data_IF_730715286836
#
_entry.id   IF_730715286836
#
_cell.length_a   1.000
_cell.length_b   1.000
_cell.length_c   1.000
_cell.angle_alpha   90.00
_cell.angle_beta   90.00
_cell.angle_gamma   90.00
#
_symmetry.space_group_name_H-M   'P 1'
#
loop_
_entity.id
_entity.type
_entity.pdbx_description
1 polymer ?
#
# COMPACT_ATOMS: atom_id res chain seq x y z
N UNK A 1 -4.06 28.58 32.81
CA UNK A 1 -5.62 27.85 33.50
C UNK A 1 -5.50 26.57 32.82
N UNK A 2 -4.93 25.71 33.66
CA UNK A 2 -5.37 24.04 33.45
C UNK A 2 -6.85 23.69 33.00
N UNK A 3 -7.11 24.23 31.50
CA UNK A 3 -8.28 23.47 31.12
C UNK A 3 -7.65 21.89 31.13
N UNK A 4 -8.57 21.15 31.77
CA UNK A 4 -8.40 19.60 32.06
C UNK A 4 -8.98 19.33 30.47
N UNK A 5 -7.75 18.95 30.00
CA UNK A 5 -7.82 18.56 28.22
C UNK A 5 -8.91 17.39 28.48
N UNK A 6 -9.29 16.73 29.26
CA UNK A 6 -10.48 16.01 29.68
C UNK A 6 -12.01 16.46 28.76
N UNK A 7 -12.26 17.56 29.36
CA UNK A 7 -13.43 18.55 29.14
C UNK A 7 -13.36 18.70 26.98
N UNK A 8 -12.61 18.36 26.49
CA UNK A 8 -12.79 18.02 25.13
C UNK A 8 -13.52 17.12 24.54
N UNK A 9 -13.26 16.02 25.42
CA UNK A 9 -14.71 14.61 25.01
C UNK A 9 -15.97 15.19 24.22
N UNK A 10 -16.25 16.61 25.25
CA UNK A 10 -17.84 16.95 24.89
C UNK A 10 -17.76 17.47 23.46
N UNK A 11 -16.81 17.74 22.89
CA UNK A 11 -16.57 18.64 21.68
C UNK A 11 -16.02 18.15 20.37
N UNK A 12 -15.74 16.46 20.76
CA UNK A 12 -15.11 15.81 19.43
C UNK A 12 -16.54 15.44 18.60
N UNK A 13 -16.33 16.00 17.72
CA UNK A 13 -17.46 15.20 16.53
C UNK A 13 -17.61 13.91 16.21
N UNK A 14 -19.03 13.66 16.12
CA UNK A 14 -19.24 12.26 15.92
C UNK A 14 -19.58 11.69 14.33
N UNK A 15 -19.30 12.85 13.57
CA UNK A 15 -19.12 12.60 12.08
C UNK A 15 -18.23 12.99 11.53
N UNK A 16 -17.20 12.35 10.39
CA UNK A 16 -16.47 13.12 9.49
C UNK A 16 -17.22 13.69 8.37
N UNK A 17 -16.14 14.78 8.18
CA UNK A 17 -16.21 15.70 7.47
C UNK A 17 -17.27 15.44 5.70
N UNK A 18 -17.78 15.83 5.27
CA UNK A 18 -17.82 15.60 4.12
C UNK A 18 -17.33 15.55 3.12
N UNK A 19 -15.88 15.77 2.65
CA UNK A 19 -15.46 15.56 1.78
C UNK A 19 -14.89 14.54 2.36
N UNK A 20 -14.33 14.26 3.11
CA UNK A 20 -13.79 12.88 3.98
C UNK A 20 -15.32 11.35 3.29
N UNK A 21 -16.00 11.93 3.27
CA UNK A 21 -17.50 10.99 3.37
C UNK A 21 -17.62 10.98 1.66
N UNK A 22 -17.58 11.52 1.31
CA UNK A 22 -17.45 11.62 -0.77
C UNK A 22 -16.03 11.08 -1.07
N UNK A 23 -15.18 11.32 -0.72
CA UNK A 23 -13.88 10.98 -0.93
C UNK A 23 -13.68 9.43 -1.08
N UNK A 24 -14.53 8.73 0.49
CA UNK A 24 -14.58 7.18 0.84
C UNK A 24 -15.47 6.50 -0.02
N UNK A 25 -16.85 7.19 0.02
CA UNK A 25 -17.70 6.50 -0.72
C UNK A 25 -17.73 6.59 -2.60
N UNK A 26 -16.93 7.06 -2.73
CA UNK A 26 -16.36 7.55 -4.16
C UNK A 26 -15.19 6.23 -3.84
N UNK A 27 -14.19 5.89 -3.56
CA UNK A 27 -13.05 4.66 -3.21
C UNK A 27 -13.86 3.47 -3.00
N UNK A 28 -15.03 3.26 -2.45
CA UNK A 28 -15.98 1.85 -2.51
C UNK A 28 -16.32 1.63 -3.32
N UNK A 29 -17.36 2.83 -3.88
CA UNK A 29 -18.40 2.03 -4.55
C UNK A 29 -17.68 2.20 -6.68
N UNK A 30 -16.88 2.94 -6.61
CA UNK A 30 -16.42 3.22 -7.98
C UNK A 30 -15.07 2.18 -8.17
N UNK A 31 -14.40 2.50 -6.77
CA UNK A 31 -12.48 1.81 -7.36
C UNK A 31 -12.92 0.23 -6.29
N UNK A 32 -13.73 -0.30 -5.95
CA UNK A 32 -14.13 -1.15 -4.95
C UNK A 32 -13.01 -1.77 -3.40
N UNK A 33 -12.69 -0.51 -3.00
CA UNK A 33 -11.70 -0.72 -2.25
C UNK A 33 -11.86 -1.05 -0.95
N UNK A 34 -13.06 -1.76 -0.73
CA UNK A 34 -13.89 -1.91 0.63
C UNK A 34 -14.76 -3.23 0.60
N UNK A 35 -14.07 -3.88 -0.64
CA UNK A 35 -14.93 -5.20 -1.33
C UNK A 35 -16.14 -5.05 -2.44
N UNK A 36 -16.00 -5.64 -3.65
CA UNK A 36 -16.68 -5.48 -4.84
C UNK A 36 -18.19 -5.36 -4.54
N UNK A 37 -18.87 -5.43 -5.88
CA UNK A 37 -20.89 -5.27 -5.51
C UNK A 37 -20.51 -7.07 -6.41
N UNK A 38 -21.29 -7.41 -5.77
CA UNK A 38 -21.94 -8.79 -5.53
C UNK A 38 -23.22 -9.46 -6.49
N UNK A 39 -23.25 -9.97 -6.94
CA UNK A 39 -24.36 -10.89 -7.92
C UNK A 39 -24.85 -12.38 -7.08
N UNK A 40 -26.11 -12.18 -5.98
CA UNK A 40 -26.58 -13.04 -5.14
C UNK A 40 -27.77 -14.03 -5.89
N UNK A 41 -26.51 -15.61 -5.51
CA UNK A 41 -27.46 -16.63 -6.39
C UNK A 41 -28.11 -17.75 -5.41
N UNK A 42 -29.31 -17.81 -5.70
CA UNK A 42 -29.83 -19.21 -5.03
C UNK A 42 -30.66 -19.97 -6.45
N UNK A 43 -30.14 -21.48 -5.96
CA UNK A 43 -31.04 -22.20 -6.82
C UNK A 43 -32.71 -22.22 -6.73
N UNK A 44 -33.28 -21.79 -7.43
CA UNK A 44 -34.97 -21.88 -7.29
C UNK A 44 -35.81 -22.50 -8.84
N UNK A 45 -37.07 -23.23 -8.49
CA UNK A 45 -37.02 -23.70 -9.44
C UNK A 45 -37.82 -22.64 -10.56
N UNK A 46 -37.93 -22.62 -11.35
CA UNK A 46 -38.37 -21.92 -12.63
C UNK A 46 -39.32 -22.31 -13.33
N UNK A 47 -40.86 -21.77 -13.41
CA UNK A 47 -41.81 -21.68 -14.60
C UNK A 47 -41.17 -21.53 -16.09
N UNK A 48 -41.24 -22.38 -17.46
CA UNK A 48 -40.86 -21.91 -18.44
C UNK A 48 -42.06 -22.23 -19.43
N UNK A 49 -42.39 -21.61 -20.22
CA UNK A 49 -43.52 -21.94 -21.33
C UNK A 49 -43.21 -21.28 -22.59
N UNK A 50 -43.73 -21.36 -23.83
CA UNK A 50 -43.30 -20.78 -24.84
C UNK A 50 -43.34 -19.17 -24.70
N UNK A 51 -43.10 -18.99 -25.85
CA UNK A 51 -44.05 -17.20 -26.08
C UNK A 51 -45.12 -16.92 -26.04
N UNK A 52 -45.81 -15.97 -25.75
CA UNK A 52 -47.55 -16.17 -25.87
C UNK A 52 -47.48 -14.98 -27.10
N UNK A 53 -48.17 -15.34 -28.68
CA UNK A 53 -48.14 -14.78 -29.41
C UNK A 53 -49.06 -13.52 -29.28
N UNK A 54 -48.61 -12.59 -30.15
CA UNK A 54 -49.66 -11.25 -30.41
C UNK A 54 -51.30 -11.73 -30.62
N UNK A 55 -51.76 -12.91 -31.65
CA UNK A 55 -52.75 -13.42 -31.27
C UNK A 55 -52.51 -15.01 -31.21
N UNK A 56 -53.63 -15.49 -30.43
CA UNK A 56 -53.55 -17.13 -29.97
C UNK A 56 -55.03 -16.98 -30.43
N UNK A 57 -54.82 -18.52 -30.74
CA UNK A 57 -56.40 -19.36 -31.00
C UNK A 57 -56.03 -20.73 -30.19
N UNK A 58 -57.51 -21.12 -29.74
CA UNK A 58 -57.74 -22.13 -29.06
C UNK A 58 -56.67 -23.19 -28.72
N UNK A 59 -55.93 -23.77 -29.87
CA UNK A 59 -55.07 -24.69 -30.27
C UNK A 59 -53.73 -23.97 -29.72
N UNK A 60 -53.38 -22.96 -29.94
CA UNK A 60 -52.25 -22.29 -29.33
C UNK A 60 -52.05 -22.29 -28.50
N UNK A 61 -53.07 -21.86 -27.49
CA UNK A 61 -53.42 -21.71 -25.90
C UNK A 61 -52.76 -22.98 -25.45
N UNK A 62 -53.70 -24.50 -25.57
CA UNK A 62 -53.83 -25.62 -25.44
C UNK A 62 -52.17 -26.14 -26.04
N UNK A 63 -51.41 -25.52 -26.49
CA UNK A 63 -50.25 -26.12 -26.49
C UNK A 63 -49.80 -25.34 -25.63
N UNK A 64 -49.52 -23.86 -25.75
CA UNK A 64 -48.77 -23.23 -24.78
C UNK A 64 -49.17 -23.88 -23.42
N UNK A 65 -50.10 -24.12 -23.03
CA UNK A 65 -50.46 -24.01 -21.85
C UNK A 65 -49.61 -25.66 -21.73
N UNK A 66 -49.01 -26.58 -22.44
CA UNK A 66 -48.67 -28.17 -22.57
C UNK A 66 -47.30 -27.96 -22.54
N UNK A 67 -46.47 -26.91 -23.41
CA UNK A 67 -45.51 -26.57 -22.99
C UNK A 67 -44.52 -25.78 -21.64
N UNK A 68 -45.43 -25.48 -20.76
CA UNK A 68 -45.11 -25.45 -19.11
C UNK A 68 -44.29 -26.52 -18.86
N UNK A 69 -42.91 -26.25 -18.32
CA UNK A 69 -41.97 -27.18 -18.07
C UNK A 69 -41.44 -26.18 -17.04
N UNK A 70 -41.29 -27.20 -15.91
CA UNK A 70 -40.45 -26.47 -14.34
C UNK A 70 -38.87 -27.00 -15.01
N UNK A 71 -37.69 -26.30 -14.71
CA UNK A 71 -36.49 -26.01 -14.64
C UNK A 71 -35.60 -25.67 -13.40
N UNK A 72 -34.27 -25.94 -12.63
CA UNK A 72 -33.65 -25.43 -12.06
C UNK A 72 -33.37 -24.28 -12.43
N UNK A 73 -33.65 -23.18 -11.90
CA UNK A 73 -32.78 -21.99 -12.40
C UNK A 73 -32.21 -21.08 -11.14
N UNK A 74 -31.58 -19.86 -11.30
CA UNK A 74 -31.04 -19.42 -10.11
C UNK A 74 -31.78 -17.85 -10.12
N UNK A 75 -32.35 -17.78 -9.04
CA UNK A 75 -32.53 -16.38 -8.55
C UNK A 75 -31.64 -15.66 -8.31
N UNK A 76 -31.64 -14.28 -8.90
CA UNK A 76 -30.02 -13.45 -8.37
C UNK A 76 -30.41 -12.15 -8.06
N UNK A 77 -30.06 -11.35 -7.43
CA UNK A 77 -30.08 -9.82 -6.73
C UNK A 77 -28.86 -9.67 -6.70
N UNK A 78 -28.16 -8.43 -7.21
CA UNK A 78 -27.61 -7.73 -7.70
C UNK A 78 -27.42 -6.41 -6.43
N UNK A 79 -26.16 -6.66 -5.90
CA UNK A 79 -25.95 -5.76 -4.72
C UNK A 79 -25.84 -3.95 -5.25
N UNK A 80 -25.26 -3.99 -6.42
CA UNK A 80 -25.03 -2.33 -7.09
C UNK A 80 -26.67 -1.45 -6.95
N UNK A 81 -27.45 -2.40 -8.15
CA UNK A 81 -28.95 -1.72 -8.05
C UNK A 81 -29.77 -2.22 -7.43
N UNK A 82 -29.78 -3.49 -6.45
CA UNK A 82 -30.63 -3.76 -5.78
C UNK A 82 -31.46 -4.95 -6.54
N UNK A 83 -31.74 -4.60 -7.97
CA UNK A 83 -32.49 -5.77 -8.57
C UNK A 83 -33.01 -7.20 -8.81
N UNK A 84 -33.90 -7.88 -8.44
CA UNK A 84 -33.61 -9.43 -8.57
C UNK A 84 -33.99 -9.43 -10.04
N UNK A 85 -33.37 -10.49 -10.46
CA UNK A 85 -33.43 -11.60 -11.88
C UNK A 85 -33.06 -12.79 -11.83
N UNK A 86 -33.73 -13.37 -12.81
CA UNK A 86 -33.40 -15.07 -12.86
C UNK A 86 -32.56 -15.29 -13.68
N UNK A 87 -31.81 -16.27 -13.65
CA UNK A 87 -30.59 -16.92 -14.69
C UNK A 87 -30.76 -18.20 -14.49
N UNK A 88 -29.72 -18.83 -15.82
CA UNK A 88 -29.75 -20.56 -15.54
C UNK A 88 -28.78 -20.56 -14.33
N UNK A 89 -29.09 -22.34 -14.21
CA UNK A 89 -28.44 -22.45 -12.73
C UNK A 89 -27.32 -23.85 -13.56
N UNK A 90 -26.15 -23.23 -13.02
CA UNK A 90 -25.47 -24.45 -13.16
C UNK A 90 -24.67 -24.65 -11.76
N UNK A 91 -24.11 -26.35 -11.33
CA UNK A 91 -23.25 -26.35 -10.18
C UNK A 91 -22.16 -25.24 -10.16
N UNK A 92 -22.18 -24.67 -8.89
CA UNK A 92 -21.75 -23.62 -8.00
C UNK A 92 -21.18 -22.71 -9.23
N UNK A 93 -22.73 -22.19 -9.88
CA UNK A 93 -23.20 -20.92 -10.44
C UNK A 93 -24.31 -20.48 -11.40
N UNK A 94 -24.10 -19.78 -12.12
CA UNK A 94 -25.36 -19.06 -12.82
C UNK A 94 -24.68 -19.16 -14.39
N UNK A 95 -25.63 -19.19 -15.43
CA UNK A 95 -26.04 -19.20 -17.04
C UNK A 95 -26.73 -18.00 -17.19
N UNK A 96 -26.33 -17.05 -18.26
CA UNK A 96 -26.46 -16.08 -18.29
C UNK A 96 -26.57 -15.94 -20.40
N UNK A 97 -27.35 -15.43 -20.63
CA UNK A 97 -27.38 -15.40 -22.26
C UNK A 97 -26.53 -14.28 -22.58
N UNK A 98 -25.44 -13.87 -23.56
CA UNK A 98 -24.54 -13.12 -24.19
C UNK A 98 -25.01 -12.78 -25.47
N UNK A 99 -25.19 -11.11 -25.64
CA UNK A 99 -25.46 -11.08 -26.88
C UNK A 99 -24.39 -10.49 -28.08
N UNK A 100 -24.69 -10.62 -29.04
CA UNK A 100 -23.86 -10.36 -30.00
C UNK A 100 -23.10 -8.66 -29.59
N UNK A 101 -23.73 -8.02 -28.93
CA UNK A 101 -22.99 -6.40 -28.28
C UNK A 101 -21.76 -7.12 -27.09
N UNK A 102 -21.82 -8.18 -26.92
CA UNK A 102 -21.09 -7.92 -25.52
C UNK A 102 -21.66 -8.22 -24.41
N UNK A 103 -22.77 -8.12 -24.00
CA UNK A 103 -23.50 -7.46 -22.87
C UNK A 103 -24.15 -8.94 -22.66
N UNK A 104 -24.44 -9.04 -21.08
CA UNK A 104 -25.16 -10.34 -20.66
C UNK A 104 -27.47 -9.93 -20.39
N UNK A 105 -27.69 -10.63 -20.84
CA UNK A 105 -28.99 -10.42 -20.65
C UNK A 105 -29.92 -11.50 -19.48
N UNK A 106 -30.65 -11.18 -18.67
CA UNK A 106 -31.50 -12.08 -17.90
C UNK A 106 -32.62 -12.91 -18.38
N UNK A 107 -33.02 -14.39 -17.54
CA UNK A 107 -33.92 -14.92 -17.95
C UNK A 107 -33.17 -16.62 -17.89
N UNK A 108 -34.21 -17.31 -17.92
CA UNK A 108 -33.49 -18.58 -18.15
C UNK A 108 -32.78 -18.77 -19.27
N UNK A 109 -31.10 -19.39 -19.07
CA UNK A 109 -30.03 -20.23 -19.83
C UNK A 109 -30.12 -21.68 -19.72
N UNK A 110 -29.82 -22.12 -20.68
CA UNK A 110 -28.75 -23.45 -20.78
C UNK A 110 -28.02 -23.21 -21.33
N UNK A 111 -26.19 -23.33 -20.66
CA UNK A 111 -25.11 -23.43 -21.53
C UNK A 111 -24.95 -23.87 -22.65
N UNK A 112 -24.91 -22.43 -23.82
CA UNK A 112 -24.77 -23.12 -25.36
C UNK A 112 -24.10 -22.13 -25.63
N UNK A 113 -23.85 -21.94 -26.98
CA UNK A 113 -23.13 -21.46 -28.13
C UNK A 113 -23.07 -19.72 -27.95
N UNK A 114 -24.77 -18.96 -27.17
CA UNK A 114 -25.16 -18.21 -26.92
C UNK A 114 -25.16 -17.75 -25.39
N UNK A 115 -24.50 -18.74 -24.69
CA UNK A 115 -24.37 -18.49 -23.30
C UNK A 115 -23.54 -18.65 -22.70
N UNK A 116 -22.88 -18.18 -21.40
CA UNK A 116 -21.75 -18.52 -20.77
C UNK A 116 -22.53 -19.03 -19.28
N UNK A 117 -21.32 -19.76 -18.60
CA UNK A 117 -21.42 -19.79 -17.32
C UNK A 117 -20.48 -18.85 -16.53
N UNK A 118 -21.17 -18.75 -15.37
CA UNK A 118 -20.38 -17.76 -14.25
C UNK A 118 -20.37 -18.59 -13.07
N UNK A 119 -19.45 -19.07 -12.37
CA UNK A 119 -18.98 -19.87 -11.58
C UNK A 119 -18.89 -18.91 -10.31
N UNK A 120 -19.21 -19.41 -9.00
CA UNK A 120 -18.95 -18.86 -7.93
C UNK A 120 -17.33 -18.62 -7.53
N UNK A 121 -17.30 -17.12 -7.69
CA UNK A 121 -16.22 -16.19 -7.42
C UNK A 121 -15.69 -15.74 -8.71
N UNK A 122 -16.37 -15.77 -10.06
CA UNK A 122 -15.95 -15.04 -11.51
C UNK A 122 -17.17 -13.96 -11.30
N UNK A 123 -16.11 -12.77 -11.84
CA UNK A 123 -17.04 -11.38 -12.17
C UNK A 123 -17.80 -11.56 -13.28
N UNK A 124 -19.13 -10.79 -13.42
CA UNK A 124 -19.85 -10.80 -14.58
C UNK A 124 -20.45 -9.67 -14.45
N UNK A 125 -20.68 -9.07 -15.87
CA UNK A 125 -21.59 -7.69 -15.67
C UNK A 125 -23.72 -7.77 -15.28
N UNK A 126 -23.80 -7.23 -14.34
CA UNK A 126 -24.84 -7.19 -14.30
C UNK A 126 -26.12 -6.95 -15.45
N UNK A 127 -27.31 -7.65 -15.72
CA UNK A 127 -28.24 -7.64 -16.75
C UNK A 127 -28.83 -6.12 -16.57
N UNK A 128 -28.82 -5.86 -15.35
CA UNK A 128 -29.73 -4.90 -15.29
C UNK A 128 -29.28 -2.99 -14.95
N UNK A 129 -27.99 -3.24 -14.37
CA UNK A 129 -27.41 -2.03 -14.27
C UNK A 129 -25.98 -2.17 -14.93
N UNK A 130 -25.25 -2.84 -14.87
CA UNK A 130 -24.49 -3.25 -16.45
C UNK A 130 -22.80 -2.42 -15.17
N UNK A 131 -22.77 -2.93 -13.69
CA UNK A 131 -21.94 -2.71 -12.56
C UNK A 131 -21.27 -3.99 -12.69
N UNK A 132 -19.95 -4.00 -13.67
CA UNK A 132 -19.38 -5.81 -12.70
C UNK A 132 -20.05 -6.11 -11.21
N UNK A 133 -19.77 -7.76 -11.39
CA UNK A 133 -20.32 -8.04 -9.53
C UNK A 133 -19.83 -9.27 -9.56
N UNK A 134 -19.19 -10.14 -8.69
CA UNK A 134 -18.78 -11.20 -8.81
C UNK A 134 -19.97 -11.63 -7.85
N UNK A 135 -20.14 -13.27 -8.80
CA UNK A 135 -21.19 -14.11 -8.71
C UNK A 135 -20.56 -14.60 -7.29
N UNK A 136 -21.62 -14.84 -6.29
CA UNK A 136 -21.52 -15.55 -5.25
C UNK A 136 -22.80 -15.76 -4.40
N UNK A 137 -22.68 -17.17 -3.94
CA UNK A 137 -23.73 -18.15 -3.27
C UNK A 137 -24.31 -17.17 -2.44
N UNK A 138 -25.76 -17.35 -2.02
CA UNK A 138 -26.32 -16.28 -1.13
C UNK A 138 -26.14 -17.13 0.25
N UNK A 139 -25.62 -18.59 0.25
CA UNK A 139 -25.18 -19.60 1.90
C UNK A 139 -23.84 -18.99 1.93
N UNK A 140 -23.20 -18.53 1.15
CA UNK A 140 -21.99 -17.65 1.50
C UNK A 140 -22.06 -16.38 2.64
N UNK A 141 -23.25 -16.10 2.50
CA UNK A 141 -23.83 -14.99 3.23
C UNK A 141 -24.45 -14.74 3.96
N UNK A 142 -24.91 -16.09 4.69
CA UNK A 142 -25.61 -15.62 5.45
C UNK A 142 -25.43 -15.23 7.30
N UNK A 143 -24.15 -15.30 7.32
CA UNK A 143 -23.81 -13.91 8.70
C UNK A 143 -23.04 -12.91 7.96
N UNK A 144 -23.35 -12.18 6.66
CA UNK A 144 -23.20 -10.84 6.21
C UNK A 144 -21.42 -11.65 6.24
N UNK A 145 -20.87 -10.41 5.69
CA UNK A 145 -19.12 -9.69 5.04
C UNK A 145 -19.68 -8.83 5.91
N UNK A 146 -18.46 -8.11 6.25
CA UNK A 146 -18.33 -6.62 7.22
C UNK A 146 -17.15 -6.74 6.91
N UNK A 147 -16.85 -5.64 5.49
CA UNK A 147 -15.56 -4.98 5.22
C UNK A 147 -15.15 -3.82 5.78
N UNK A 148 -14.21 -3.36 6.27
CA UNK A 148 -13.62 -2.36 7.14
C UNK A 148 -12.26 -1.65 6.82
N UNK A 149 -12.33 -0.51 7.18
CA UNK A 149 -10.98 0.44 7.26
C UNK A 149 -11.37 1.16 7.95
N UNK A 150 -10.05 2.16 8.66
CA UNK A 150 -9.33 3.02 9.41
C UNK A 150 -9.46 4.13 8.19
N UNK A 151 -10.29 5.35 8.91
CA UNK A 151 -9.91 6.94 7.97
C UNK A 151 -9.99 7.32 9.11
N UNK A 152 -8.42 8.59 8.59
CA UNK A 152 -7.69 9.46 9.41
C UNK A 152 -8.47 10.67 8.86
N UNK A 153 -8.57 11.81 9.12
CA UNK A 153 -8.73 13.11 8.89
C UNK A 153 -8.02 14.08 9.91
N UNK A 154 -7.85 15.07 9.44
CA UNK A 154 -7.16 16.44 10.70
C UNK A 154 -8.35 17.04 10.74
N UNK A 155 -8.40 18.06 11.67
CA UNK A 155 -9.67 18.93 12.39
C UNK A 155 -9.33 19.89 13.13
N UNK A 156 -10.19 20.95 13.39
CA UNK A 156 -9.82 22.25 14.45
C UNK A 156 -10.89 21.69 15.25
N UNK A 157 -10.54 21.32 16.85
CA UNK A 157 -11.62 21.52 18.10
C UNK A 157 -11.11 22.90 18.64
N UNK A 158 -12.03 23.74 18.62
CA UNK A 158 -11.60 25.19 19.21
C UNK A 158 -10.06 25.56 18.44
N UNK A 159 -8.99 25.98 19.30
CA UNK A 159 -7.50 25.87 19.50
C UNK A 159 -7.03 24.88 19.24
N UNK A 160 -7.36 23.54 19.58
CA UNK A 160 -6.83 22.25 19.02
C UNK A 160 -6.92 21.55 17.75
N UNK A 161 -5.59 21.18 17.54
CA UNK A 161 -5.53 20.42 16.03
C UNK A 161 -5.75 18.63 16.74
N UNK A 162 -6.35 17.86 16.18
CA UNK A 162 -6.81 16.94 16.35
C UNK A 162 -6.80 15.99 15.38
N UNK A 163 -6.09 14.57 15.26
CA UNK A 163 -6.56 13.90 14.04
C UNK A 163 -7.87 12.55 14.52
N UNK A 164 -8.69 12.95 14.20
CA UNK A 164 -9.63 11.86 14.00
C UNK A 164 -9.65 10.90 13.43
N UNK A 165 -10.49 9.93 13.88
CA UNK A 165 -10.33 8.41 12.64
C UNK A 165 -11.81 7.56 13.28
N UNK A 166 -12.02 7.24 11.83
CA UNK A 166 -13.61 6.95 11.76
C UNK A 166 -13.35 5.25 11.34
N UNK A 167 -13.83 4.28 11.81
CA UNK A 167 -13.85 3.34 11.18
C UNK A 167 -15.24 3.40 9.82
N UNK A 168 -15.11 3.00 8.96
CA UNK A 168 -15.64 2.64 8.24
C UNK A 168 -15.59 1.26 8.08
N UNK A 169 -17.41 1.35 7.87
CA UNK A 169 -17.62 -0.41 7.46
C UNK A 169 -18.61 -0.67 6.25
N UNK A 170 -18.56 -1.33 5.33
CA UNK A 170 -19.36 -2.00 4.63
C UNK A 170 -19.75 -3.21 4.66
N UNK A 171 -21.07 -3.71 4.91
CA UNK A 171 -21.84 -4.50 5.06
C UNK A 171 -22.41 -5.28 4.08
N UNK A 172 -22.44 -6.40 3.86
CA UNK A 172 -23.48 -7.42 2.59
C UNK A 172 -23.56 -8.34 3.23
N UNK A 173 -25.07 -8.51 3.20
CA UNK A 173 -26.11 -9.95 3.64
C UNK A 173 -26.36 -10.60 2.14
N UNK A 174 -26.46 -12.08 2.65
CA UNK A 174 -27.48 -12.82 2.18
C UNK A 174 -29.01 -12.43 1.05
N UNK A 175 -29.27 -11.60 1.40
CA UNK A 175 -30.41 -10.42 1.19
C UNK A 175 -30.24 -9.29 0.54
N UNK A 176 -29.61 -9.57 0.04
CA UNK A 176 -28.53 -8.32 -1.15
C UNK A 176 -28.60 -6.81 -0.47
N UNK A 177 -28.79 -6.89 0.95
CA UNK A 177 -28.97 -5.56 1.54
C UNK A 177 -26.95 -4.73 1.24
N UNK A 178 -26.72 -3.76 1.19
CA UNK A 178 -25.23 -3.36 0.97
C UNK A 178 -25.39 -1.82 1.49
N UNK A 179 -24.63 -1.61 2.22
CA UNK A 179 -25.05 -0.49 3.40
C UNK A 179 -23.30 -0.26 3.67
N UNK A 180 -23.14 0.87 4.17
CA UNK A 180 -21.89 1.87 4.36
C UNK A 180 -21.93 2.41 5.52
N UNK A 181 -21.46 2.77 6.84
CA UNK A 181 -21.31 3.20 8.02
C UNK A 181 -20.19 3.77 8.19
N UNK A 182 -20.02 5.20 8.19
CA UNK A 182 -18.96 6.00 9.43
C UNK A 182 -19.19 6.02 10.76
N UNK A 183 -18.43 5.19 11.41
CA UNK A 183 -18.77 5.20 12.60
C UNK A 183 -17.56 5.59 14.00
N UNK A 184 -17.40 6.55 14.67
CA UNK A 184 -16.26 7.36 15.73
C UNK A 184 -15.37 6.02 16.03
N UNK A 185 -14.06 6.30 16.16
CA UNK A 185 -13.45 5.05 16.86
C UNK A 185 -12.49 5.42 17.68
N UNK A 186 -11.62 6.56 17.37
CA UNK A 186 -11.08 7.26 18.07
C UNK A 186 -10.36 8.78 17.96
N UNK A 187 -9.58 9.59 18.53
CA UNK A 187 -9.35 11.08 18.48
C UNK A 187 -7.76 11.35 18.92
N UNK A 188 -7.24 11.53 18.39
CA UNK A 188 -5.59 11.94 18.97
C UNK A 188 -5.28 13.23 18.68
N UNK A 189 -5.60 13.95 20.00
CA UNK A 189 -4.85 15.02 20.01
C UNK A 189 -3.65 15.89 20.70
N UNK A 190 -3.21 17.44 20.19
CA UNK A 190 -1.98 17.84 20.31
C UNK A 190 -2.56 18.60 21.18
N UNK A 191 -2.13 18.55 22.53
CA UNK A 191 -2.86 19.18 23.90
C UNK A 191 -1.46 20.79 23.42
N UNK A 192 -2.30 21.87 25.05
CA UNK A 192 -1.43 23.33 24.55
C UNK A 192 -0.06 23.02 24.95
N UNK A 193 0.63 22.14 25.65
CA UNK A 193 1.76 21.48 26.27
C UNK A 193 2.51 20.73 25.24
N UNK A 194 1.79 20.95 23.56
CA UNK A 194 2.85 19.74 22.72
C UNK A 194 2.07 18.03 22.70
N UNK A 195 2.23 18.01 24.16
CA UNK A 195 1.93 16.49 24.31
C UNK A 195 0.10 15.85 23.81
N UNK A 196 0.41 15.00 23.14
CA UNK A 196 -0.58 13.76 22.61
C UNK A 196 -1.52 13.01 23.85
N UNK A 197 -2.96 13.62 23.53
CA UNK A 197 -4.13 12.96 24.22
C UNK A 197 -4.82 12.00 23.57
N UNK A 198 -5.25 11.11 23.70
CA UNK A 198 -6.55 9.69 23.06
C UNK A 198 -7.68 9.86 23.74
N UNK A 199 -8.39 9.86 23.09
CA UNK A 199 -9.87 9.45 23.36
C UNK A 199 -10.53 8.43 22.62
N UNK A 200 -10.79 7.55 22.79
CA UNK A 200 -12.31 6.39 22.19
C UNK A 200 -13.29 6.76 22.43
N UNK A 201 -13.98 5.99 21.36
CA UNK A 201 -15.47 5.97 21.64
C UNK A 201 -16.15 4.91 21.79
N UNK A 202 -16.88 5.44 22.44
CA UNK A 202 -17.74 4.24 23.11
C UNK A 202 -19.39 4.27 22.60
N UNK A 203 -20.17 3.23 21.83
CA UNK A 203 -20.91 3.52 21.66
C UNK A 203 -21.87 2.47 22.11
N UNK A 204 -23.36 3.23 22.95
CA UNK A 204 -24.17 3.02 24.11
C UNK A 204 -24.92 1.58 23.40
N UNK A 205 -25.59 2.75 22.17
CA UNK A 205 -26.86 1.79 21.98
C UNK A 205 -26.76 1.57 20.77
N UNK A 206 -25.80 1.63 19.61
CA UNK A 206 -25.34 1.03 18.44
C UNK A 206 -25.52 2.27 17.27
N UNK A 207 -26.43 3.72 18.34
CA UNK A 207 -26.64 4.84 17.54
C UNK A 207 -25.19 5.81 17.65
N UNK A 208 -24.58 5.94 16.66
CA UNK A 208 -23.64 6.77 16.21
C UNK A 208 -23.93 8.50 17.16
N UNK A 209 -25.03 8.63 17.38
CA UNK A 209 -25.04 9.97 17.53
C UNK A 209 -25.37 9.70 19.22
N UNK A 210 -25.17 8.66 19.61
CA UNK A 210 -24.96 8.65 21.67
C UNK A 210 -23.72 8.07 21.40
N UNK A 211 -22.75 8.20 20.86
CA UNK A 211 -21.50 8.21 21.15
C UNK A 211 -20.83 9.08 22.33
N UNK A 212 -19.97 8.39 23.19
CA UNK A 212 -19.63 9.15 23.86
C UNK A 212 -17.78 9.38 24.15
N UNK A 213 -17.03 10.29 23.78
CA UNK A 213 -15.94 10.05 24.06
C UNK A 213 -15.22 10.17 25.63
N UNK A 214 -14.52 8.45 25.50
CA UNK A 214 -13.55 8.74 26.79
C UNK A 214 -12.03 8.98 26.76
N UNK A 215 -11.55 9.47 27.87
CA UNK A 215 -10.30 9.90 27.46
C UNK A 215 -9.19 8.74 28.12
N UNK A 216 -8.51 8.30 26.79
CA UNK A 216 -7.48 6.82 27.27
C UNK A 216 -6.14 7.26 28.11
N UNK A 217 -5.45 6.06 28.93
CA UNK A 217 -4.65 6.21 29.78
C UNK A 217 -3.18 6.59 28.61
N UNK A 218 -3.13 6.42 27.74
CA UNK A 218 -1.96 5.69 26.47
C UNK A 218 -2.70 6.69 24.99
N UNK A 219 -1.64 7.18 24.44
CA UNK A 219 -1.80 8.06 23.44
C UNK A 219 -1.51 7.35 21.99
N UNK A 220 -0.63 5.65 21.63
CA UNK A 220 -1.02 5.07 20.64
C UNK A 220 -2.06 5.63 19.64
N UNK A 221 -1.29 5.35 18.50
CA UNK A 221 -1.78 5.86 17.15
C UNK A 221 -2.79 4.47 16.90
N UNK A 222 -4.36 4.87 17.04
CA UNK A 222 -5.25 3.78 16.58
C UNK A 222 -5.36 2.81 15.23
N UNK A 223 -4.52 3.60 14.32
CA UNK A 223 -4.19 2.87 13.26
C UNK A 223 -3.26 1.45 13.04
N UNK A 224 -2.34 1.71 13.87
CA UNK A 224 -1.26 0.85 14.79
C UNK A 224 -2.28 -0.46 15.39
N UNK A 225 -3.48 -0.15 15.72
CA UNK A 225 -4.69 -1.37 16.96
C UNK A 225 -5.07 -2.52 15.47
N UNK A 226 -4.72 -3.56 15.35
CA UNK A 226 -5.69 -4.49 14.96
C UNK A 226 -7.11 -4.47 15.09
N UNK A 227 -7.55 -4.43 13.72
CA UNK A 227 -9.38 -4.46 13.51
C UNK A 227 -10.02 -5.25 12.59
N UNK A 228 -11.23 -5.86 13.09
CA UNK A 228 -11.75 -7.00 11.69
C UNK A 228 -12.24 -6.57 10.24
N UNK A 229 -11.64 -7.55 9.41
CA UNK A 229 -12.20 -6.94 8.12
C UNK A 229 -12.17 -8.42 7.29
N UNK A 230 -13.31 -8.72 6.43
CA UNK A 230 -13.86 -9.62 6.15
C UNK A 230 -12.60 -10.34 5.35
N UNK A 231 -12.07 -9.64 4.06
CA UNK A 231 -10.83 -9.83 3.24
C UNK A 231 -9.68 -9.78 3.84
N UNK A 232 -9.21 -9.31 5.22
CA UNK A 232 -8.32 -9.68 5.56
C UNK A 232 -7.21 -11.14 5.81
N UNK A 233 -6.00 -11.16 5.70
CA UNK A 233 -5.09 -12.40 6.24
C UNK A 233 -6.04 -12.88 7.98
N UNK A 234 -6.85 -14.17 8.20
CA UNK A 234 -6.99 -14.35 9.39
C UNK A 234 -7.81 -13.23 9.92
N UNK A 235 -8.48 -12.41 8.67
CA UNK A 235 -9.60 -11.11 9.36
C UNK A 235 -8.98 -10.41 10.04
N UNK A 236 -7.80 -9.77 10.10
CA UNK A 236 -7.16 -9.19 11.18
C UNK A 236 -6.54 -7.61 9.75
N UNK A 237 -6.90 -6.90 10.11
CA UNK A 237 -5.97 -5.47 9.19
C UNK A 237 -5.45 -4.74 10.01
N UNK A 238 -4.45 -4.00 10.12
CA UNK A 238 -3.87 -2.84 10.44
C UNK A 238 -3.26 -1.73 9.47
N UNK A 239 -3.75 -0.89 9.83
CA UNK A 239 -3.42 0.68 8.84
C UNK A 239 -4.95 1.30 8.47
N UNK A 240 -4.69 1.57 7.61
CA UNK A 240 -5.73 2.64 7.25
C UNK A 240 -5.64 3.90 5.96
N UNK A 241 -6.41 4.56 5.69
CA UNK A 241 -6.30 5.45 4.69
C UNK A 241 -6.05 7.07 5.59
N UNK A 242 -5.58 7.91 5.03
CA UNK A 242 -5.26 9.54 5.58
C UNK A 242 -6.00 10.39 4.52
N UNK A 243 -6.73 11.04 5.09
CA UNK A 243 -7.66 12.25 4.00
C UNK A 243 -6.28 12.71 3.69
N UNK A 244 -5.89 13.14 2.05
CA UNK A 244 -5.00 13.90 1.47
C UNK A 244 -4.87 15.01 1.58
N UNK A 245 -5.74 15.95 2.56
CA UNK A 245 -5.98 17.23 2.70
C UNK A 245 -6.52 17.32 4.10
N UNK A 246 -5.84 19.03 5.02
CA UNK A 246 -6.52 19.21 5.89
C UNK A 246 -6.63 20.31 6.63
N UNK A 247 -7.13 21.19 7.71
CA UNK A 247 -7.20 23.05 7.77
C UNK A 247 -5.82 23.21 7.74
N UNK A 248 -5.79 24.27 7.20
CA UNK A 248 -4.72 25.21 7.74
C UNK A 248 -4.33 25.11 9.36
N UNK A 249 -2.84 24.68 10.10
CA UNK A 249 -2.69 24.69 11.38
C UNK A 249 -2.52 25.87 12.17
N UNK A 250 -2.19 27.05 11.17
CA UNK A 250 -2.03 28.33 11.83
C UNK A 250 -2.58 28.81 13.20
N UNK A 251 -1.90 29.34 13.40
CA UNK A 251 -2.94 29.65 15.12
C UNK A 251 -3.45 28.46 15.96
N UNK A 252 -3.38 27.39 15.77
CA UNK A 252 -3.62 26.16 16.79
C UNK A 252 -3.07 25.42 17.18
N UNK A 253 -3.16 24.39 18.19
CA UNK A 253 -2.10 23.59 18.47
C UNK A 253 -0.72 22.52 17.64
N UNK A 254 -1.68 22.30 16.62
CA UNK A 254 -0.49 21.64 15.55
C UNK A 254 0.27 22.35 14.33
N UNK A 255 0.54 23.86 14.83
CA UNK A 255 0.93 24.69 13.79
C UNK A 255 2.52 24.20 13.56
N UNK A 256 2.84 23.60 14.77
CA UNK A 256 4.45 23.49 15.06
C UNK A 256 4.88 21.84 14.61
N UNK A 257 3.98 20.87 14.22
CA UNK A 257 3.77 19.79 13.84
C UNK A 257 3.97 19.43 12.56
N UNK A 258 4.29 20.10 11.67
CA UNK A 258 4.26 20.00 10.35
C UNK A 258 3.61 18.97 9.97
N UNK A 259 2.21 18.32 10.53
CA UNK A 259 1.22 17.36 10.17
C UNK A 259 0.89 17.93 8.96
N UNK A 260 0.19 18.82 8.19
CA UNK A 260 0.23 19.27 6.71
C UNK A 260 1.39 18.64 5.84
N UNK A 261 2.39 18.83 6.36
CA UNK A 261 3.60 18.59 5.45
C UNK A 261 3.64 17.10 5.37
N UNK A 262 3.57 16.33 6.42
CA UNK A 262 3.14 15.37 6.47
C UNK A 262 1.95 14.28 5.66
N UNK A 263 1.20 15.01 5.66
CA UNK A 263 0.21 14.45 5.04
C UNK A 263 0.35 14.75 3.46
N UNK A 264 0.79 15.92 3.14
CA UNK A 264 0.81 16.29 1.61
C UNK A 264 1.80 15.66 1.22
N UNK A 265 2.87 15.16 1.79
CA UNK A 265 3.90 14.13 1.31
C UNK A 265 3.25 12.48 1.03
N UNK A 266 2.15 12.62 0.92
CA UNK A 266 1.41 10.80 1.40
C UNK A 266 1.48 10.06 2.13
N UNK A 267 1.50 10.71 3.49
CA UNK A 267 1.62 10.04 5.24
C UNK A 267 0.74 9.17 5.25
N UNK A 268 0.72 8.41 5.54
CA UNK A 268 -0.46 7.14 6.08
C UNK A 268 -0.59 6.69 7.30
N UNK A 269 0.60 7.23 8.04
CA UNK A 269 0.45 7.26 9.83
C UNK A 269 0.57 8.49 10.79
N UNK A 270 -0.41 9.20 10.46
CA UNK A 270 -0.71 10.68 10.99
C UNK A 270 -0.12 10.52 12.25
N UNK A 271 -0.84 9.65 13.48
CA UNK A 271 -1.00 9.40 14.63
C UNK A 271 0.72 9.19 14.91
N UNK A 272 1.27 8.45 14.26
CA UNK A 272 2.57 7.58 14.48
C UNK A 272 3.88 8.62 14.16
N UNK A 273 3.73 9.58 13.15
CA UNK A 273 4.28 10.68 12.88
C UNK A 273 4.32 11.95 13.94
N UNK A 274 3.26 11.95 14.64
CA UNK A 274 2.94 13.15 16.19
C UNK A 274 3.34 12.49 17.01
N UNK A 275 4.17 11.39 17.18
CA UNK A 275 4.48 10.44 18.10
C UNK A 275 6.17 10.88 18.13
N UNK A 276 6.81 10.63 16.93
CA UNK A 276 7.90 11.09 16.49
C UNK A 276 8.56 12.47 17.00
N UNK A 277 7.21 13.37 16.16
CA UNK A 277 7.15 15.23 16.80
C UNK A 277 7.46 14.90 18.51
N UNK A 278 6.40 14.54 19.03
CA UNK A 278 6.38 14.52 20.00
C UNK A 278 7.97 14.25 21.13
N UNK A 279 8.30 13.18 20.53
CA UNK A 279 9.69 12.91 21.38
C UNK A 279 10.63 14.11 20.79
N UNK A 280 10.56 14.23 19.18
CA UNK A 280 11.80 14.85 18.26
C UNK A 280 11.14 15.90 17.48
N UNK A 281 10.64 17.08 18.38
CA UNK A 281 10.47 18.71 17.78
C UNK A 281 10.77 18.91 16.40
N UNK A 282 12.21 18.83 16.64
CA UNK A 282 13.37 19.09 15.19
C UNK A 282 12.88 18.19 14.01
N UNK A 283 12.15 16.99 13.94
CA UNK A 283 11.47 16.28 13.01
C UNK A 283 10.93 17.34 11.92
N UNK A 284 10.41 18.53 12.08
CA UNK A 284 9.16 19.64 11.95
C UNK A 284 10.29 20.16 10.75
N UNK A 285 11.35 20.18 11.11
CA UNK A 285 12.86 21.49 10.33
C UNK A 285 12.72 20.30 9.18
N UNK A 286 12.91 18.94 9.52
CA UNK A 286 12.81 18.21 7.88
C UNK A 286 11.58 18.05 7.02
N UNK A 287 10.54 18.13 7.64
CA UNK A 287 9.48 18.29 6.70
C UNK A 287 8.99 19.33 6.00
N UNK A 288 9.54 20.86 6.49
CA UNK A 288 9.63 22.27 5.99
C UNK A 288 10.62 22.51 5.17
N UNK A 289 11.57 21.53 5.60
CA UNK A 289 13.28 21.94 4.58
C UNK A 289 13.51 20.74 3.23
N UNK A 290 12.49 20.27 2.40
CA UNK A 290 12.57 19.56 1.35
C UNK A 290 13.05 18.09 2.07
N UNK A 291 12.87 17.57 3.03
CA UNK A 291 12.76 15.75 3.49
C UNK A 291 11.29 15.43 3.77
N UNK A 292 10.51 15.82 3.48
CA UNK A 292 8.91 15.49 3.66
C UNK A 292 9.06 13.90 3.44
N UNK A 293 9.03 13.61 2.02
CA UNK A 293 9.21 12.60 1.34
C UNK A 293 10.61 11.32 2.36
N UNK A 294 11.27 11.88 2.29
CA UNK A 294 12.37 11.06 3.32
C UNK A 294 11.95 10.75 4.66
N UNK A 295 11.24 11.27 5.22
CA UNK A 295 10.63 11.00 6.43
C UNK A 295 9.38 10.13 6.49
N UNK A 296 8.12 10.35 5.86
CA UNK A 296 7.15 9.52 5.26
C UNK A 296 7.91 8.30 5.06
N UNK A 297 8.30 8.34 3.92
CA UNK A 297 8.69 6.83 3.59
C UNK A 297 9.47 6.06 4.39
N UNK A 298 9.82 6.32 5.21
CA UNK A 298 10.74 5.98 6.78
C UNK A 298 9.73 5.68 7.71
N UNK A 299 9.24 6.40 8.13
CA UNK A 299 7.94 5.94 9.22
C UNK A 299 7.07 4.64 8.28
N UNK A 300 6.49 5.16 7.18
CA UNK A 300 5.69 4.09 7.09
C UNK A 300 5.59 3.16 6.69
N UNK A 301 7.10 2.96 5.28
CA UNK A 301 8.00 1.46 5.36
C UNK A 301 8.19 0.34 6.88
N UNK A 302 8.31 1.46 7.55
CA UNK A 302 8.66 0.96 8.99
C UNK A 302 7.65 0.13 9.33
N UNK A 303 6.51 0.48 9.15
CA UNK A 303 5.17 0.18 10.09
C UNK A 303 4.80 -0.70 8.90
N UNK A 304 4.75 -0.31 7.50
CA UNK A 304 3.78 -1.68 6.84
C UNK A 304 4.69 -2.81 6.58
N UNK A 305 5.81 -2.85 6.73
CA UNK A 305 6.94 -3.79 6.78
C UNK A 305 6.70 -4.55 8.50
N UNK A 306 5.80 -3.93 9.25
CA UNK A 306 5.84 -4.76 10.44
C UNK A 306 5.03 -6.25 10.50
N UNK A 307 5.76 -6.90 10.80
CA UNK A 307 5.19 -8.40 10.37
C UNK A 307 4.68 -9.09 11.58
N UNK A 308 5.12 -8.72 13.04
CA UNK A 308 4.16 -8.76 14.20
C UNK A 308 3.91 -7.62 14.65
N UNK A 309 2.58 -7.87 15.65
CA UNK A 309 2.38 -6.60 16.18
C UNK A 309 3.08 -6.12 17.47
N UNK A 310 4.19 -6.63 17.92
CA UNK A 310 5.49 -6.16 18.56
C UNK A 310 6.42 -5.38 17.69
N UNK A 311 6.10 -5.74 16.39
CA UNK A 311 7.06 -4.41 15.99
C UNK A 311 6.56 -2.94 15.47
N UNK A 312 5.42 -2.97 15.64
CA UNK A 312 4.69 -1.27 15.45
C UNK A 312 5.03 -0.74 16.82
N UNK A 313 5.42 0.35 16.98
CA UNK A 313 5.92 1.04 17.95
C UNK A 313 5.08 2.84 17.56
N UNK A 314 4.82 3.60 19.13
CA UNK A 314 4.04 4.71 18.88
C UNK A 314 4.89 5.50 17.69
N UNK A 315 5.87 5.59 18.45
CA UNK A 315 7.29 6.80 17.37
C UNK A 315 8.60 5.73 16.96
N UNK A 316 8.21 5.34 15.71
CA UNK A 316 8.87 5.11 14.66
C UNK A 316 10.20 5.61 14.29
N UNK A 317 11.41 4.94 14.26
CA UNK A 317 12.61 5.30 14.73
C UNK A 317 13.16 5.72 12.98
N UNK A 318 13.78 6.76 13.22
CA UNK A 318 14.40 7.81 11.65
C UNK A 318 15.58 7.50 11.83
N UNK A 319 16.28 6.44 11.64
CA UNK A 319 17.91 6.23 11.68
C UNK A 319 19.12 7.10 11.27
N UNK A 320 18.70 7.79 9.75
CA UNK A 320 19.64 8.47 9.46
C UNK A 320 19.52 10.03 9.69
N UNK A 321 18.87 10.55 11.17
CA UNK A 321 18.99 11.18 11.81
C UNK A 321 19.20 11.39 13.08
N UNK A 322 20.40 12.82 13.06
CA UNK A 322 20.87 12.77 14.31
C UNK A 322 20.14 13.78 15.36
N UNK A 323 19.09 13.26 15.82
CA UNK A 323 18.58 14.18 16.94
C UNK A 323 19.06 15.13 18.04
N UNK A 324 20.11 14.78 18.42
CA UNK A 324 20.95 15.56 19.05
C UNK A 324 21.31 16.84 18.19
N UNK A 325 21.19 16.89 17.21
CA UNK A 325 20.86 18.43 16.64
C UNK A 325 19.35 19.30 15.85
N UNK A 326 19.47 20.23 16.02
CA UNK A 326 17.97 20.81 15.14
C UNK A 326 18.30 21.81 13.86
N UNK A 327 19.18 21.78 13.49
CA UNK A 327 19.52 22.58 12.18
C UNK A 327 19.46 21.38 11.41
N UNK A 328 18.96 20.96 10.00
CA UNK A 328 18.52 20.23 9.13
C UNK A 328 20.03 19.93 8.31
N UNK A 329 20.79 20.28 8.41
CA UNK A 329 22.17 20.48 7.17
C UNK A 329 23.38 19.44 8.61
N UNK A 330 22.50 19.69 9.77
CA UNK A 330 23.52 19.09 10.80
C UNK A 330 23.02 17.38 11.21
N UNK A 331 21.86 17.55 11.31
CA UNK A 331 20.42 16.53 11.47
C UNK A 331 21.21 15.15 10.26
N UNK A 332 21.33 15.65 9.45
CA UNK A 332 22.00 14.93 8.21
C UNK A 332 23.68 14.84 8.31
N UNK A 333 24.04 15.22 9.00
CA UNK A 333 25.96 15.45 8.62
C UNK A 333 26.20 15.96 7.05
N UNK A 334 25.42 16.79 6.73
CA UNK A 334 26.06 17.73 5.81
C UNK A 334 26.45 19.24 5.76
N UNK A 335 27.34 19.51 5.22
CA UNK A 335 28.07 20.97 4.74
C UNK A 335 26.31 21.65 4.49
N UNK A 336 26.82 22.91 5.06
CA UNK A 336 25.33 24.04 4.20
C UNK A 336 24.98 24.10 3.10
N UNK A 337 26.03 23.70 2.40
CA UNK A 337 26.52 24.13 0.83
C UNK A 337 25.85 22.57 -0.10
N UNK A 338 26.17 21.73 0.69
CA UNK A 338 25.31 19.89 0.30
C UNK A 338 23.75 20.00 0.37
N UNK A 339 23.36 20.38 1.63
CA UNK A 339 22.42 20.69 2.12
C UNK A 339 21.09 21.72 0.76
N UNK A 340 21.57 22.93 0.74
CA UNK A 340 20.87 23.40 0.05
C UNK A 340 20.93 23.03 -1.39
N UNK A 341 21.63 22.21 -2.22
CA UNK A 341 21.60 21.48 -3.32
C UNK A 341 20.57 19.99 -2.79
N UNK A 342 20.99 19.19 -2.14
CA UNK A 342 20.20 18.48 -2.38
C UNK A 342 18.85 18.40 -1.79
N UNK A 343 18.27 19.14 -1.27
CA UNK A 343 17.01 19.60 -0.46
C UNK A 343 16.41 19.98 -2.03
N UNK A 344 16.29 20.13 -2.97
CA UNK A 344 15.96 20.18 -4.33
C UNK A 344 15.58 19.28 -5.11
N UNK A 345 16.25 17.90 -4.78
CA UNK A 345 16.91 17.17 -5.13
C UNK A 345 15.62 15.64 -4.93
N UNK A 346 14.85 15.77 -4.03
CA UNK A 346 13.55 14.83 -3.76
C UNK A 346 14.09 13.65 -3.35
N UNK A 347 15.41 13.40 -2.44
CA UNK A 347 15.79 12.52 -1.96
C UNK A 347 14.38 11.88 -1.22
N UNK A 348 14.38 10.73 -0.88
CA UNK A 348 13.21 9.31 -0.90
C UNK A 348 14.24 8.70 0.63
N UNK A 349 13.10 8.15 1.34
CA UNK A 349 14.06 7.25 2.60
C UNK A 349 15.20 5.99 2.12
N UNK A 350 15.10 5.48 1.08
CA UNK A 350 16.57 4.94 0.58
C UNK A 350 17.72 6.04 0.04
N UNK A 351 17.82 6.89 -0.71
CA UNK A 351 18.67 7.76 -0.94
C UNK A 351 19.32 8.29 0.34
N UNK A 352 18.44 8.97 1.55
CA UNK A 352 19.02 9.52 2.61
C UNK A 352 19.57 7.92 3.73
N UNK A 353 18.86 7.48 3.47
CA UNK A 353 19.55 5.55 4.04
C UNK A 353 20.56 5.66 3.69
N UNK A 354 21.21 5.36 2.17
CA UNK A 354 22.32 5.45 0.98
C UNK A 354 23.32 6.25 1.63
N UNK A 355 23.05 7.39 1.87
CA UNK A 355 23.78 8.17 2.57
C UNK A 355 24.51 8.35 3.35
N UNK A 356 23.89 8.33 4.08
CA UNK A 356 23.65 7.67 6.07
C UNK A 356 25.29 6.35 6.11
N UNK A 357 24.75 5.17 5.38
CA UNK A 357 25.85 4.46 4.96
C UNK A 357 27.30 4.81 4.32
N UNK A 358 27.37 5.70 3.31
CA UNK A 358 27.95 6.26 2.49
C UNK A 358 29.29 7.29 3.72
N UNK A 359 28.60 7.72 4.35
CA UNK A 359 29.37 8.87 5.22
C UNK A 359 29.80 8.08 6.72
N UNK A 360 29.14 6.96 6.82
CA UNK A 360 29.68 5.85 7.88
C UNK A 360 30.90 5.62 7.67
N UNK A 361 31.04 5.06 6.14
CA UNK A 361 32.04 4.24 5.63
C UNK A 361 33.18 5.40 5.35
N UNK A 362 33.35 6.84 4.67
CA UNK A 362 33.75 7.81 4.54
C UNK A 362 33.25 8.96 5.16
N UNK A 363 34.18 9.22 6.26
CA UNK A 363 33.33 10.41 7.58
C UNK A 363 33.86 11.45 6.60
N UNK A 364 35.10 12.03 6.40
CA UNK A 364 35.46 13.15 5.19
C UNK A 364 34.56 13.64 3.99
N UNK A 365 33.60 13.05 3.62
CA UNK A 365 32.95 12.68 2.46
C UNK A 365 31.56 14.43 2.86
N UNK A 366 31.42 14.71 1.43
CA UNK A 366 30.60 15.41 1.89
C UNK A 366 29.34 15.12 1.18
N UNK A 367 28.06 15.13 1.38
CA UNK A 367 26.69 14.67 0.58
C UNK A 367 26.93 14.90 -0.70
N UNK A 368 27.80 15.95 -1.17
CA UNK A 368 27.75 16.48 -2.97
C UNK A 368 28.58 15.41 -3.87
N UNK A 369 29.60 14.54 -2.82
CA UNK A 369 30.51 13.66 -3.87
C UNK A 369 29.29 12.47 -3.70
N UNK A 370 28.90 12.02 -2.94
CA UNK A 370 27.86 11.05 -2.55
C UNK A 370 26.96 11.18 -3.69
N UNK A 371 25.88 12.30 -4.00
CA UNK A 371 25.36 12.25 -5.03
C UNK A 371 25.99 12.41 -6.17
N UNK A 372 27.06 13.10 -6.39
CA UNK A 372 27.74 12.83 -7.83
C UNK A 372 27.97 10.91 -8.14
N UNK A 373 28.28 10.74 -7.19
CA UNK A 373 28.46 9.00 -7.43
C UNK A 373 26.71 8.29 -8.03
N UNK A 374 26.01 9.07 -6.84
CA UNK A 374 24.39 8.39 -7.30
C UNK A 374 23.94 8.94 -8.38
N UNK A 375 24.71 10.01 -9.24
CA UNK A 375 23.97 10.65 -10.64
C UNK A 375 24.65 9.87 -11.83
N UNK A 376 25.85 9.20 -11.17
CA UNK A 376 26.59 8.33 -12.41
C UNK A 376 26.42 6.81 -12.89
N UNK A 377 25.95 6.62 -11.57
CA UNK A 377 26.06 4.96 -11.48
C UNK A 377 24.54 4.44 -10.76
N UNK A 378 23.79 5.29 -10.31
CA UNK A 378 22.70 5.30 -9.59
C UNK A 378 22.71 4.83 -8.18
N UNK A 379 21.73 4.88 -7.27
CA UNK A 379 21.45 4.22 -5.71
C UNK A 379 21.76 2.99 -5.61
N UNK A 380 20.91 2.09 -6.65
CA UNK A 380 21.11 0.73 -5.84
C UNK A 380 22.79 0.58 -6.43
N UNK A 381 23.50 0.75 -7.44
CA UNK A 381 24.53 0.42 -7.80
C UNK A 381 25.86 1.31 -6.49
N UNK A 382 25.78 2.29 -6.31
CA UNK A 382 26.23 3.03 -4.94
C UNK A 382 26.05 2.01 -3.81
N UNK A 383 25.14 1.32 -3.45
CA UNK A 383 24.84 0.42 -1.98
C UNK A 383 25.58 -0.95 -2.57
N UNK A 384 25.66 -1.38 -3.92
CA UNK A 384 26.27 -2.33 -3.85
C UNK A 384 27.69 -2.70 -3.56
N UNK A 385 28.01 -1.13 -3.90
CA UNK A 385 29.22 -0.90 -4.17
C UNK A 385 29.70 -1.03 -1.86
N UNK A 386 28.73 0.14 -1.57
CA UNK A 386 29.23 0.12 -0.15
C UNK A 386 28.89 -1.28 0.87
N UNK A 387 27.90 -2.42 -0.03
CA UNK A 387 28.45 -3.49 0.74
C UNK A 387 29.50 -4.12 0.28
N UNK A 388 30.55 -4.12 -0.96
CA UNK A 388 31.18 -4.59 -1.52
C UNK A 388 32.60 -4.23 -0.51
N UNK A 389 32.83 -2.77 0.03
CA UNK A 389 33.58 -1.87 0.85
C UNK A 389 33.40 -2.64 2.37
N UNK A 390 32.22 -2.70 2.68
CA UNK A 390 32.00 -3.09 4.22
C UNK A 390 32.17 -4.54 4.24
N UNK A 391 33.01 -5.63 3.13
CA UNK A 391 33.27 -6.68 2.69
C UNK A 391 34.48 -6.78 3.00
N UNK A 392 35.37 -5.69 2.85
CA UNK A 392 36.67 -5.93 2.70
C UNK A 392 37.08 -5.74 1.42
N UNK A 393 36.83 -4.87 0.82
CA UNK A 393 37.01 -4.07 -1.17
C UNK A 393 36.90 -2.88 -0.93
N UNK A 394 38.01 -2.41 0.02
CA UNK A 394 38.06 -1.23 -0.17
C UNK A 394 39.00 -0.05 -1.03
N UNK A 395 39.32 -0.45 -2.54
CA UNK A 395 39.17 0.00 -3.88
C UNK A 395 38.02 -0.23 -4.43
N UNK A 396 37.23 -0.85 -4.00
CA UNK A 396 36.13 -0.55 -4.68
C UNK A 396 34.82 0.71 -4.23
N UNK A 397 35.77 1.81 -3.74
CA UNK A 397 35.26 2.95 -3.29
C UNK A 397 34.01 3.79 -4.33
N UNK A 398 32.89 3.74 -4.02
CA UNK A 398 32.10 4.69 -5.39
C UNK A 398 32.55 5.68 -5.70
N UNK A 399 33.54 6.93 -5.34
CA UNK A 399 34.18 7.89 -6.44
C UNK A 399 35.40 7.36 -7.07
N UNK A 400 36.03 6.16 -6.86
CA UNK A 400 37.06 5.83 -7.26
C UNK A 400 36.32 5.24 -8.35
N UNK A 401 35.35 3.91 -8.36
CA UNK A 401 34.90 3.43 -9.40
C UNK A 401 34.10 4.34 -10.09
N UNK A 402 33.66 5.60 -10.02
CA UNK A 402 32.95 6.54 -11.05
C UNK A 402 34.15 6.79 -11.37
N UNK A 403 35.19 7.44 -11.69
CA UNK A 403 36.46 7.82 -11.98
C UNK A 403 36.72 7.34 -12.80
N UNK A 404 36.91 5.67 -12.61
CA UNK A 404 36.95 4.66 -13.59
C UNK A 404 36.65 4.24 -14.60
N UNK A 405 35.41 4.15 -14.61
CA UNK A 405 34.00 3.61 -15.14
C UNK A 405 33.71 5.03 -16.50
N UNK A 406 33.95 6.38 -15.56
CA UNK A 406 33.60 6.88 -16.57
C UNK A 406 35.12 7.63 -17.99
N UNK A 407 35.87 6.69 -17.49
CA UNK A 407 37.34 6.72 -18.15
C UNK A 407 37.04 5.54 -19.17
N UNK A 408 36.11 4.74 -19.16
CA UNK A 408 36.16 3.47 -19.78
C UNK A 408 34.81 3.81 -20.71
N UNK A 409 33.97 5.06 -20.53
CA UNK A 409 32.74 4.80 -20.89
C UNK A 409 31.53 3.75 -20.82
N UNK A 410 31.80 3.48 -19.67
CA UNK A 410 30.93 2.04 -19.15
C UNK A 410 29.68 2.24 -17.83
N UNK A 411 29.30 3.46 -17.60
CA UNK A 411 28.70 4.12 -16.29
C UNK A 411 27.91 3.04 -16.02
N UNK A 412 27.16 2.86 -17.57
CA UNK A 412 25.74 2.06 -17.80
C UNK A 412 25.45 0.70 -16.65
N UNK A 413 26.96 -0.05 -17.10
CA UNK A 413 26.59 -1.15 -16.56
C UNK A 413 28.14 -1.67 -15.57
N UNK A 414 29.08 -1.17 -15.91
CA UNK A 414 30.19 -1.34 -15.55
C UNK A 414 30.61 -1.53 -14.21
N UNK A 415 30.10 -1.41 -13.25
CA UNK A 415 29.52 -1.30 -11.82
C UNK A 415 29.91 -3.14 -11.66
N UNK A 416 28.69 -3.50 -12.17
CA UNK A 416 28.51 -5.21 -12.11
C UNK A 416 29.84 -5.71 -12.65
N UNK A 417 30.08 -5.23 -13.93
CA UNK A 417 30.67 -5.80 -14.80
C UNK A 417 32.40 -5.97 -14.12
N UNK A 418 32.65 -4.84 -13.18
CA UNK A 418 33.62 -4.68 -12.20
C UNK A 418 33.59 -5.68 -11.46
N UNK A 419 32.79 -5.50 -10.50
CA UNK A 419 32.52 -6.26 -9.40
C UNK A 419 33.10 -7.86 -9.92
N UNK A 420 31.91 -8.74 -11.05
CA UNK A 420 32.12 -9.67 -10.87
C UNK A 420 33.32 -9.86 -11.82
N UNK A 421 34.34 -8.73 -12.53
CA UNK A 421 35.52 -9.19 -12.51
C UNK A 421 36.47 -9.35 -11.69
N UNK A 422 36.44 -8.84 -10.68
CA UNK A 422 37.29 -8.95 -9.52
C UNK A 422 37.22 -10.07 -8.98
N UNK A 423 35.56 -10.41 -8.66
CA UNK A 423 35.60 -11.52 -8.03
C UNK A 423 36.18 -12.80 -8.75
N UNK A 424 36.09 -12.85 -9.88
CA UNK A 424 36.69 -13.87 -10.89
C UNK A 424 38.07 -13.68 -10.44
N UNK A 425 38.75 -12.75 -10.93
CA UNK A 425 40.23 -12.52 -10.34
C UNK A 425 41.18 -13.09 -9.05
N UNK A 426 40.31 -13.16 -8.02
CA UNK A 426 40.29 -13.48 -7.21
C UNK A 426 40.06 -15.17 -6.78
N UNK A 427 39.11 -15.73 -7.35
CA UNK A 427 38.86 -16.59 -7.04
C UNK A 427 39.97 -17.61 -7.95
N UNK A 428 40.26 -16.71 -9.04
CA UNK A 428 41.53 -17.61 -10.09
C UNK A 428 42.79 -17.82 -9.51
N UNK A 429 43.09 -17.23 -8.28
CA UNK A 429 44.47 -16.85 -7.27
C UNK A 429 45.34 -15.88 -8.09
N UNK A 430 44.67 -14.95 -9.14
CA UNK A 430 45.62 -13.73 -9.57
C UNK A 430 46.30 -13.08 -8.67
N UNK A 431 47.16 -12.28 -9.38
CA UNK A 431 47.61 -11.10 -8.65
C UNK A 431 46.90 -10.03 -8.77
N UNK A 432 46.70 -9.13 -7.60
CA UNK A 432 46.16 -8.09 -6.83
C UNK A 432 46.72 -6.97 -7.08
N UNK A 433 47.37 -6.73 -8.28
CA UNK A 433 48.05 -5.43 -8.71
C UNK A 433 47.40 -4.15 -9.47
N UNK A 434 48.12 -3.06 -9.46
CA UNK A 434 47.74 -1.77 -10.16
C UNK A 434 47.17 -2.18 -11.47
N UNK A 435 47.24 -2.58 -11.99
CA UNK A 435 46.96 -3.12 -13.31
C UNK A 435 45.71 -4.30 -13.68
N UNK A 436 45.47 -5.61 -12.90
CA UNK A 436 44.46 -5.86 -12.47
C UNK A 436 43.77 -5.45 -11.74
N UNK A 437 43.61 -4.51 -10.92
CA UNK A 437 42.71 -4.07 -10.06
C UNK A 437 41.74 -3.17 -11.27
N UNK A 438 42.70 -2.27 -11.70
CA UNK A 438 42.18 -1.18 -12.85
C UNK A 438 42.28 -1.44 -14.14
N UNK A 439 42.19 -2.13 -14.81
CA UNK A 439 42.53 -2.20 -16.20
C UNK A 439 42.20 -1.39 -17.08
N UNK A 440 43.16 -1.68 -18.71
CA UNK A 440 43.15 -0.38 -19.25
C UNK A 440 41.57 -0.57 -20.08
N UNK A 441 40.73 -1.57 -20.45
CA UNK A 441 39.98 -2.30 -21.06
C UNK A 441 39.22 -3.19 -20.21
N UNK A 442 37.95 -2.44 -19.47
CA UNK A 442 37.51 -3.68 -18.29
C UNK A 442 37.00 -4.82 -19.18
N UNK A 443 36.14 -4.84 -20.56
CA UNK A 443 35.13 -5.47 -21.18
C UNK A 443 36.26 -7.21 -21.62
N UNK A 444 37.46 -6.65 -22.32
CA UNK A 444 38.45 -7.04 -22.78
C UNK A 444 38.77 -8.26 -21.46
N UNK A 445 38.92 -7.10 -20.31
CA UNK A 445 40.13 -7.97 -18.96
C UNK A 445 39.03 -9.04 -18.71
N UNK A 446 37.98 -8.90 -18.56
CA UNK A 446 36.56 -9.73 -18.00
C UNK A 446 36.47 -10.87 -18.95
N UNK A 447 36.46 -10.69 -20.54
CA UNK A 447 36.10 -11.41 -21.02
C UNK A 447 37.80 -13.04 -20.80
N UNK A 448 38.49 -12.29 -21.08
CA UNK A 448 39.90 -13.11 -20.42
C UNK A 448 40.22 -14.06 -19.50
N UNK A 449 39.35 -13.32 -18.33
CA UNK A 449 39.13 -14.34 -17.02
C UNK A 449 38.36 -14.80 -17.22
N UNK A 450 36.62 -14.92 -17.83
CA UNK A 450 35.91 -15.67 -18.71
C UNK A 450 36.62 -17.01 -19.13
N UNK A 451 37.32 -16.72 -19.78
CA UNK A 451 37.77 -18.12 -20.93
C UNK A 451 39.20 -18.85 -19.90
N UNK A 452 39.59 -17.71 -19.00
CA UNK A 452 40.61 -18.77 -18.30
C UNK A 452 39.91 -19.77 -17.21
N UNK A 453 38.27 -19.41 -17.06
CA UNK A 453 37.74 -20.11 -15.95
C UNK A 453 37.08 -21.14 -16.86
N UNK A 454 36.51 -21.01 -17.61
CA UNK A 454 35.76 -21.72 -18.55
C UNK A 454 36.45 -22.81 -19.26
N UNK A 455 38.08 -22.50 -19.62
CA UNK A 455 39.25 -23.19 -19.79
C UNK A 455 39.30 -24.43 -18.67
N UNK A 456 39.40 -23.72 -17.38
CA UNK A 456 39.61 -24.81 -15.96
C UNK A 456 38.98 -25.62 -15.54
N UNK A 457 37.12 -24.79 -16.11
CA UNK A 457 36.71 -26.12 -16.07
C UNK A 457 36.27 -27.10 -16.70
N UNK A 458 36.62 -27.45 -17.96
CA UNK A 458 36.71 -27.92 -18.89
C UNK A 458 38.00 -29.26 -18.59
N UNK A 459 38.95 -28.50 -18.69
CA UNK A 459 40.40 -28.96 -17.60
C UNK A 459 40.03 -29.95 -16.27
N UNK A 460 39.23 -29.03 -15.78
CA UNK A 460 38.64 -30.37 -14.32
C UNK A 460 37.95 -31.72 -14.70
N UNK A 461 36.90 -31.25 -15.82
CA UNK A 461 36.12 -32.58 -16.13
C UNK A 461 36.94 -33.57 -17.16
N UNK A 462 38.21 -33.31 -17.71
CA UNK A 462 38.61 -34.13 -18.74
C UNK A 462 40.34 -34.49 -17.52
N UNK A 463 40.27 -34.03 -16.33
CA UNK A 463 41.21 -34.34 -15.47
C UNK A 463 40.44 -36.28 -14.43
N UNK A 464 39.04 -35.94 -14.25
CA UNK A 464 38.18 -36.60 -13.34
C UNK A 464 37.54 -38.02 -14.89
N UNK A 465 37.41 -37.49 -15.88
CA UNK A 465 37.56 -38.48 -16.98
C UNK A 465 38.79 -39.22 -17.05
N UNK A 466 39.91 -39.20 -16.83
CA UNK A 466 41.24 -39.67 -16.98
C UNK A 466 41.13 -40.24 -15.77
N UNK A 467 41.20 -39.88 -14.72
CA UNK A 467 41.27 -40.74 -13.41
C UNK A 467 39.92 -41.51 -13.29
N UNK A 468 38.96 -42.22 -14.11
CA UNK A 468 38.07 -42.89 -14.12
C UNK A 468 38.20 -44.12 -15.00
N UNK A 469 39.37 -43.97 -15.71
CA UNK A 469 40.52 -44.89 -16.71
C UNK A 469 41.34 -45.53 -15.86
#
# INVERSE_FOLDING_TARGET
MDMNWKSLAAMLPVQPCDELKQDVLMGIYDMHDLGGDLILYHRESVGLADEIGQIMDPQDWAHWEQSKKRRWGARCTCTACGEDFIAGYVKNGIVLLEGPDGQTYDGYAEQGPDSSAYLDGEEVMCPRCWTAATVTRRSELRQGRKHQVLQAEVVHIERYTAVMYWMVRRWQDADGTDTTVFVPHAALIVDEEGKLRRFRAELHSGDVMETVWVPCAWSRDPMQMAYYSWEAVNHRKVGGWTLAYGPDLAGHTGEKTALDAYIGADGCWPGAYLHVWERHPQVENLMRQGFAAAVVQTIDRQLDCAAYKTDLCDAPLIPWVDWTEVKPHRMLHMSKTAFREIRKKNWGSEDVGCWDRYRSQFPMADALEFEHCREHIGGKAVGHLLEMVAAGWEDLAPVQVVRYLKKQDALQDGVQLLIDYRKMLRDAGLAEDGETLWPRDLMAAHDRIVQLWTGRGNASYHRQVERRR
#
